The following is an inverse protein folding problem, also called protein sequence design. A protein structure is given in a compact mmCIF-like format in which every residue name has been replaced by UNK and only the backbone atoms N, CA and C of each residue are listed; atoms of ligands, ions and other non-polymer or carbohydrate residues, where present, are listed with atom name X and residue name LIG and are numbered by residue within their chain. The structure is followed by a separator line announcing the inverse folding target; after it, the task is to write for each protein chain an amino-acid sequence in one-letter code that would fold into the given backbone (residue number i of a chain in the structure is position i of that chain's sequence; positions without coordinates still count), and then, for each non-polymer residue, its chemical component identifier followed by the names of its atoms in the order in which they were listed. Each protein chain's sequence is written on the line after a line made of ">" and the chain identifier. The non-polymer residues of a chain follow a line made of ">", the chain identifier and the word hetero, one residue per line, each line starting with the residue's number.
data_IF_042926614327
#
_entry.id   IF_042926614327
#
_cell.length_a   1.000
_cell.length_b   1.000
_cell.length_c   1.000
_cell.angle_alpha   90.00
_cell.angle_beta   90.00
_cell.angle_gamma   90.00
#
_symmetry.space_group_name_H-M   'P 1'
#
loop_
_entity.id
_entity.type
_entity.pdbx_description
1 polymer ?
#
# COMPACT_ATOMS: atom_id res chain seq x y z
N UNK A 1 10.23 -1.26 -14.84
CA UNK A 1 11.89 -2.22 -14.10
C UNK A 1 12.34 -1.91 -15.32
N UNK A 2 12.84 -1.05 -16.35
CA UNK A 2 13.66 -1.11 -17.31
C UNK A 2 15.37 -1.13 -17.29
N UNK A 3 15.76 -0.08 -15.76
CA UNK A 3 17.32 0.07 -15.07
C UNK A 3 17.68 -1.60 -14.70
N UNK A 4 17.24 -2.20 -14.39
CA UNK A 4 17.05 -3.95 -13.33
C UNK A 4 17.54 -4.42 -14.20
N UNK A 5 16.78 -4.41 -15.45
CA UNK A 5 16.56 -4.99 -17.08
C UNK A 5 17.84 -4.98 -17.41
N UNK A 6 18.32 -3.32 -17.70
CA UNK A 6 19.64 -3.05 -18.43
C UNK A 6 20.57 -3.44 -17.45
N UNK A 7 20.92 -4.00 -16.32
CA UNK A 7 22.16 -4.27 -15.50
C UNK A 7 22.32 -3.08 -14.98
N UNK A 8 21.54 -1.89 -14.87
CA UNK A 8 21.93 -0.55 -14.58
C UNK A 8 21.51 -0.28 -13.02
N UNK A 9 20.87 -0.82 -12.26
CA UNK A 9 20.72 -0.70 -10.95
C UNK A 9 20.00 -2.41 -10.20
N UNK A 10 21.13 -2.83 -9.68
CA UNK A 10 20.36 -3.92 -8.10
C UNK A 10 19.55 -3.99 -7.47
N UNK A 11 18.80 -4.85 -7.11
CA UNK A 11 17.49 -4.65 -6.15
C UNK A 11 17.92 -5.50 -5.35
N UNK A 12 18.60 -4.93 -3.86
CA UNK A 12 18.46 -5.59 -2.66
C UNK A 12 17.82 -6.27 -1.98
N UNK A 13 17.03 -5.64 -1.99
CA UNK A 13 15.81 -6.19 -0.98
C UNK A 13 14.36 -5.37 -1.95
N UNK A 14 13.29 -6.67 -0.97
CA UNK A 14 11.56 -6.10 -1.35
C UNK A 14 11.22 -5.35 0.08
N UNK A 15 10.50 -4.34 -0.08
CA UNK A 15 9.91 -3.66 0.97
C UNK A 15 8.26 -4.50 1.64
N UNK A 16 8.07 -5.34 0.69
CA UNK A 16 6.88 -6.39 0.48
C UNK A 16 6.79 -7.12 1.85
N UNK A 17 6.00 -7.92 2.31
CA UNK A 17 6.38 -8.76 3.21
C UNK A 17 6.09 -10.20 2.40
N UNK A 18 6.26 -10.57 0.81
CA UNK A 18 6.08 -11.13 0.18
C UNK A 18 7.14 -10.95 -0.94
N UNK A 19 8.07 -12.20 -1.70
CA UNK A 19 8.61 -11.69 -3.09
C UNK A 19 7.78 -11.69 -3.79
N UNK A 20 7.81 -10.68 -4.90
CA UNK A 20 7.55 -10.10 -5.90
C UNK A 20 7.29 -11.21 -7.04
N UNK A 21 6.58 -12.01 -7.70
CA UNK A 21 6.63 -12.70 -8.91
C UNK A 21 7.57 -12.04 -9.98
N UNK A 22 7.61 -10.90 -10.33
CA UNK A 22 8.68 -10.08 -11.18
C UNK A 22 9.72 -10.26 -11.10
N UNK A 23 10.08 -10.31 -9.91
CA UNK A 23 12.06 -10.26 -9.40
C UNK A 23 11.92 -11.69 -8.32
N UNK A 24 11.54 -12.76 -8.45
CA UNK A 24 11.29 -14.03 -7.50
C UNK A 24 12.53 -14.46 -6.36
N UNK A 25 14.06 -14.00 -7.23
CA UNK A 25 14.43 -14.14 -6.71
C UNK A 25 15.49 -13.24 -6.23
N UNK A 26 14.46 -11.95 -5.30
CA UNK A 26 15.04 -10.62 -4.88
C UNK A 26 14.39 -10.96 -3.46
N UNK A 27 15.35 -10.63 -2.37
CA UNK A 27 14.66 -11.34 -0.97
C UNK A 27 13.55 -10.62 -0.46
N UNK A 28 13.31 -10.34 0.70
CA UNK A 28 11.87 -9.36 1.43
C UNK A 28 13.00 -8.90 2.11
N UNK A 29 12.36 -7.76 2.82
CA UNK A 29 13.55 -7.23 3.84
C UNK A 29 13.50 -7.71 5.05
N UNK A 30 12.51 -8.67 5.50
CA UNK A 30 12.28 -9.63 6.60
C UNK A 30 13.27 -10.83 6.09
N UNK A 31 13.33 -11.21 5.89
CA UNK A 31 14.36 -12.54 5.05
C UNK A 31 15.77 -11.64 5.10
N UNK A 32 15.84 -10.85 5.07
CA UNK A 32 17.28 -9.99 5.48
C UNK A 32 17.68 -9.82 6.73
N UNK A 33 16.59 -9.78 7.55
CA UNK A 33 16.59 -9.69 8.90
C UNK A 33 16.07 -8.23 9.09
N UNK A 34 15.91 -7.82 8.85
CA UNK A 34 14.60 -6.27 9.30
C UNK A 34 13.38 -6.62 9.28
N UNK A 35 13.24 -7.17 10.60
CA UNK A 35 11.64 -7.94 11.29
C UNK A 35 10.87 -6.74 11.40
N UNK A 36 9.21 -7.36 10.85
CA UNK A 36 8.44 -6.21 10.96
C UNK A 36 8.19 -5.48 9.47
N UNK A 37 9.06 -5.65 9.08
CA UNK A 37 9.13 -4.23 7.93
C UNK A 37 8.08 -5.16 6.42
N UNK A 38 7.34 -4.32 6.72
CA UNK A 38 6.36 -3.98 5.23
C UNK A 38 5.52 -3.17 5.16
N UNK A 39 6.32 -2.54 3.97
CA UNK A 39 5.70 -1.10 3.80
C UNK A 39 5.66 -1.34 1.91
N UNK A 40 4.26 -1.19 1.78
CA UNK A 40 4.08 -1.37 0.45
C UNK A 40 2.87 -0.29 -0.27
N UNK A 41 3.43 0.25 -1.46
CA UNK A 41 2.96 0.85 -2.00
C UNK A 41 1.14 0.47 -2.76
N UNK A 42 0.35 1.08 -1.99
CA UNK A 42 -0.96 0.52 -2.99
C UNK A 42 -2.00 2.16 -3.28
N UNK A 43 -2.74 1.49 -4.26
CA UNK A 43 -3.71 2.24 -4.85
C UNK A 43 -5.29 1.97 -4.83
N UNK A 44 -5.95 2.65 -4.14
CA UNK A 44 -7.31 2.25 -4.80
C UNK A 44 -8.63 3.71 -5.38
N UNK A 45 -9.44 3.20 -5.40
CA UNK A 45 -10.18 4.02 -5.62
C UNK A 45 -11.61 4.41 -4.76
N UNK A 46 -12.19 5.45 -4.70
CA UNK A 46 -12.76 5.84 -3.63
C UNK A 46 -13.84 7.28 -4.01
N UNK A 47 -14.96 6.70 -3.57
CA UNK A 47 -16.28 7.30 -4.37
C UNK A 47 -16.71 8.63 -2.99
N UNK A 48 -17.11 9.55 -3.17
CA UNK A 48 -18.02 10.14 -2.12
C UNK A 48 -18.52 9.99 -0.99
N UNK A 49 -18.88 9.84 0.32
CA UNK A 49 -19.72 9.26 1.66
C UNK A 49 -20.68 9.12 1.26
N UNK A 50 -21.67 9.92 0.21
CA UNK A 50 -23.37 9.81 -0.28
C UNK A 50 -23.06 9.54 -1.64
N UNK A 51 -22.54 8.67 -2.07
CA UNK A 51 -22.44 7.95 -2.82
C UNK A 51 -23.43 6.44 -3.12
N UNK A 52 -24.73 6.30 -3.39
CA UNK A 52 -25.80 5.58 -2.98
C UNK A 52 -24.64 3.72 -3.23
N UNK A 53 -24.66 3.00 -2.17
CA UNK A 53 -24.34 1.45 -2.38
C UNK A 53 -24.35 0.65 -3.93
N UNK A 54 -25.41 0.57 -4.55
CA UNK A 54 -26.01 0.51 -5.68
C UNK A 54 -24.63 0.72 -6.69
N UNK A 55 -24.60 2.28 -6.71
CA UNK A 55 -23.48 2.85 -7.61
C UNK A 55 -21.85 2.07 -7.44
N UNK A 56 -21.67 2.46 -5.95
CA UNK A 56 -20.35 1.98 -5.26
C UNK A 56 -20.20 0.00 -5.74
N UNK A 57 -21.16 -0.46 -5.38
CA UNK A 57 -21.11 -1.95 -6.06
C UNK A 57 -21.02 -2.52 -7.50
N UNK A 58 -21.90 -1.58 -7.97
CA UNK A 58 -21.87 -1.96 -9.76
C UNK A 58 -20.11 -1.28 -10.46
N UNK A 59 -19.55 0.08 -9.26
CA UNK A 59 -18.05 0.52 -9.80
C UNK A 59 -16.80 -0.95 -9.48
N UNK A 60 -17.19 -1.65 -8.41
CA UNK A 60 -16.77 -2.17 -7.80
C UNK A 60 -16.84 -3.87 -8.94
N UNK A 61 -17.57 -4.21 -9.23
CA UNK A 61 -18.19 -5.13 -10.67
C UNK A 61 -17.13 -4.86 -11.70
N UNK A 62 -17.36 -3.56 -12.05
CA UNK A 62 -16.81 -3.35 -13.58
C UNK A 62 -15.47 -3.10 -13.34
N UNK A 63 -14.57 -2.71 -11.80
CA UNK A 63 -13.07 -2.42 -12.00
C UNK A 63 -12.85 -4.31 -11.93
N UNK A 64 -12.87 -4.66 -10.94
CA UNK A 64 -12.80 -6.47 -11.03
C UNK A 64 -12.96 -7.10 -12.29
N UNK A 65 -13.57 -6.63 -13.42
CA UNK A 65 -13.88 -7.34 -14.66
C UNK A 65 -12.78 -6.19 -15.36
N UNK A 66 -12.27 -5.25 -15.39
CA UNK A 66 -11.24 -4.57 -16.14
C UNK A 66 -10.00 -4.97 -15.32
N UNK A 67 -9.99 -5.00 -14.13
CA UNK A 67 -8.32 -5.62 -13.78
C UNK A 67 -8.09 -7.37 -14.10
N UNK A 68 -9.23 -8.32 -14.57
CA UNK A 68 -9.13 -8.83 -14.80
C UNK A 68 -8.64 -9.25 -16.55
N UNK A 69 -8.70 -8.18 -16.80
CA UNK A 69 -8.25 -8.34 -18.42
C UNK A 69 -6.72 -8.40 -18.84
N UNK A 70 -6.06 -9.76 -19.59
CA UNK A 70 -4.55 -9.74 -19.78
C UNK A 70 -4.42 -8.88 -20.03
N UNK A 71 -4.28 -7.73 -20.93
CA UNK A 71 -3.82 -6.81 -21.43
C UNK A 71 -3.93 -5.47 -19.93
N UNK A 72 -4.69 -5.24 -19.01
CA UNK A 72 -4.60 -5.05 -17.97
C UNK A 72 -3.59 -5.26 -16.96
N UNK A 73 -3.40 -6.81 -17.05
CA UNK A 73 -2.85 -7.36 -15.78
C UNK A 73 -1.16 -6.97 -16.23
N UNK A 74 -1.15 -7.66 -17.79
CA UNK A 74 0.56 -7.02 -18.19
C UNK A 74 0.74 -5.99 -17.96
N UNK A 75 0.00 -4.48 -18.30
CA UNK A 75 0.54 -3.26 -18.20
C UNK A 75 0.89 -3.33 -16.75
N UNK A 76 0.30 -3.76 -15.79
CA UNK A 76 0.21 -3.21 -14.55
C UNK A 76 1.45 -4.38 -14.17
N UNK A 77 1.54 -5.37 -14.42
CA UNK A 77 2.84 -6.38 -13.72
C UNK A 77 4.33 -5.67 -14.25
N UNK A 78 4.17 -4.94 -15.49
CA UNK A 78 4.98 -4.67 -16.38
C UNK A 78 5.72 -3.15 -15.52
N UNK A 79 4.86 -2.35 -15.04
CA UNK A 79 4.88 -1.31 -14.04
C UNK A 79 5.23 -1.93 -12.54
N UNK A 80 5.41 -3.23 -12.21
CA UNK A 80 5.72 -3.34 -10.98
C UNK A 80 4.87 -3.64 -9.80
N UNK A 81 3.57 -3.53 -10.83
CA UNK A 81 2.21 -3.27 -9.65
C UNK A 81 1.80 -5.04 -9.95
N UNK A 82 0.77 -5.34 -8.31
CA UNK A 82 0.47 -6.42 -8.02
C UNK A 82 -1.07 -6.01 -7.82
N UNK A 83 -1.97 -6.64 -9.16
CA UNK A 83 -3.92 -6.85 -8.88
C UNK A 83 -3.96 -7.62 -7.82
N UNK A 84 -4.74 -6.49 -6.91
CA UNK A 84 -5.23 -7.05 -5.62
C UNK A 84 -6.68 -6.97 -5.46
N UNK A 85 -7.38 -7.82 -6.20
CA UNK A 85 -9.26 -7.51 -6.12
C UNK A 85 -9.28 -7.95 -4.97
N UNK A 86 -10.75 -6.80 -4.16
CA UNK A 86 -10.83 -6.95 -3.12
C UNK A 86 -12.31 -6.46 -2.82
N UNK A 87 -13.39 -6.86 -2.20
CA UNK A 87 -14.29 -6.33 -2.36
C UNK A 87 -14.40 -4.81 -1.56
N UNK A 88 -15.57 -4.27 -1.27
CA UNK A 88 -15.44 -2.99 -0.35
C UNK A 88 -15.20 -3.15 0.50
N UNK A 89 -16.00 -4.38 1.22
CA UNK A 89 -15.75 -4.77 2.74
C UNK A 89 -14.38 -4.52 3.32
N UNK A 90 -13.44 -5.94 2.76
CA UNK A 90 -12.50 -5.75 2.72
C UNK A 90 -11.56 -4.39 2.62
N UNK A 91 -11.73 -4.11 1.29
CA UNK A 91 -10.50 -2.42 1.12
C UNK A 91 -10.98 -1.68 1.99
N UNK A 92 -12.63 -1.32 2.92
CA UNK A 92 -12.35 -0.62 3.66
C UNK A 92 -12.04 -1.17 5.30
N UNK A 93 -11.56 -2.48 5.47
CA UNK A 93 -10.84 -2.96 6.42
C UNK A 93 -9.26 -3.17 6.20
N UNK A 94 -9.01 -2.67 5.23
CA UNK A 94 -7.66 -2.96 4.86
C UNK A 94 -7.12 -1.41 4.82
N UNK A 95 -7.94 -0.41 4.20
CA UNK A 95 -7.59 0.88 4.83
C UNK A 95 -7.38 1.49 5.73
N UNK A 96 -8.41 0.99 7.00
CA UNK A 96 -8.58 1.61 8.47
C UNK A 96 -7.21 0.84 9.09
N UNK A 97 -6.67 -0.93 8.48
CA UNK A 97 -5.35 -1.38 8.98
C UNK A 97 -4.12 -0.75 8.86
N UNK A 98 -4.32 -0.34 7.14
CA UNK A 98 -3.22 1.01 6.89
C UNK A 98 -3.27 2.54 7.59
N UNK A 99 -4.15 2.86 8.14
CA UNK A 99 -4.17 4.55 8.79
C UNK A 99 -3.97 4.07 9.93
N UNK A 100 -4.16 3.01 10.65
CA UNK A 100 -3.81 2.72 11.93
C UNK A 100 -2.20 2.39 12.19
N UNK A 101 -1.98 1.58 10.68
CA UNK A 101 -0.22 1.16 10.92
C UNK A 101 0.73 2.69 11.00
N UNK A 102 0.67 3.44 9.73
CA UNK A 102 0.81 4.73 9.46
C UNK A 102 0.73 5.67 10.75
N UNK A 103 -0.20 5.71 11.25
CA UNK A 103 -0.23 6.22 12.66
C UNK A 103 0.66 6.07 13.86
N UNK A 104 0.63 4.93 13.98
CA UNK A 104 1.78 4.68 14.76
C UNK A 104 3.15 4.74 14.48
N UNK A 105 3.26 4.55 13.06
CA UNK A 105 5.07 5.09 13.02
C UNK A 105 5.03 6.50 13.26
N UNK A 106 4.41 7.28 12.61
CA UNK A 106 4.58 8.83 13.12
C UNK A 106 4.15 9.31 14.08
N UNK A 107 3.48 8.37 15.31
CA UNK A 107 3.65 8.44 16.79
C UNK A 107 4.93 8.06 17.36
N UNK A 108 5.73 6.83 16.60
CA UNK A 108 6.88 6.84 17.15
C UNK A 108 7.86 7.72 16.87
N UNK A 109 8.32 8.05 15.47
CA UNK A 109 9.21 8.77 15.07
C UNK A 109 9.14 10.18 15.47
N UNK A 110 7.51 10.71 15.72
CA UNK A 110 8.02 12.02 16.59
C UNK A 110 8.03 12.18 17.74
N UNK A 111 7.84 10.95 18.42
CA UNK A 111 7.58 11.08 19.89
C UNK A 111 9.77 10.46 19.68
N UNK A 112 10.15 10.00 19.18
CA UNK A 112 11.47 9.89 19.39
C UNK A 112 12.26 11.28 18.83
N UNK A 113 12.03 12.14 17.97
CA UNK A 113 12.55 12.95 17.73
C UNK A 113 12.29 14.39 18.49
N UNK A 114 10.73 14.58 19.61
CA UNK A 114 11.10 15.31 20.14
C UNK A 114 11.35 15.14 21.76
N UNK A 115 11.37 14.13 21.79
CA UNK A 115 12.12 13.91 23.34
C UNK A 115 13.92 14.43 23.44
N UNK A 116 14.15 15.51 21.65
CA UNK A 116 15.20 15.23 21.91
C UNK A 116 15.44 17.15 22.03
N UNK A 117 14.41 17.62 21.84
CA UNK A 117 13.90 19.20 21.75
C UNK A 117 12.52 19.46 22.16
N UNK A 118 12.06 19.71 23.60
CA UNK A 118 11.15 20.24 24.08
C UNK A 118 9.80 19.93 23.87
N UNK A 119 9.15 19.73 24.10
CA UNK A 119 7.30 19.55 24.34
C UNK A 119 6.65 20.69 24.46
N UNK A 120 6.21 21.00 22.94
CA UNK A 120 5.46 22.52 22.59
C UNK A 120 4.32 21.23 22.13
N UNK A 121 3.03 21.06 22.50
CA UNK A 121 1.77 20.79 22.03
C UNK A 121 1.52 21.09 20.45
N UNK A 122 1.38 20.03 19.42
CA UNK A 122 0.31 20.22 18.29
C UNK A 122 -0.30 19.07 18.56
N UNK A 123 -1.46 19.30 19.04
CA UNK A 123 -2.51 17.49 18.66
C UNK A 123 -3.09 17.98 17.92
N UNK A 124 -2.40 17.50 16.44
CA UNK A 124 -3.07 17.72 14.93
C UNK A 124 -3.81 16.17 14.81
N UNK A 125 -5.00 16.16 15.72
CA UNK A 125 -6.11 15.17 15.45
C UNK A 125 -6.55 15.42 13.79
N UNK A 126 -5.92 14.14 13.21
CA UNK A 126 -6.57 14.14 11.71
C UNK A 126 -7.97 12.97 12.10
N UNK A 127 -9.04 13.72 12.24
CA UNK A 127 -10.01 13.30 12.03
C UNK A 127 -10.85 13.50 10.87
N UNK A 128 -10.57 11.54 10.55
CA UNK A 128 -10.91 11.24 9.54
C UNK A 128 -12.02 10.00 9.67
N UNK A 129 -13.48 11.00 10.10
CA UNK A 129 -14.46 10.97 9.77
C UNK A 129 -15.55 9.80 10.56
N UNK A 130 -16.59 9.92 10.57
CA UNK A 130 -17.99 8.99 10.60
C UNK A 130 -18.24 8.30 9.31
#
# INVERSE_FOLDING_TARGET
>A
MPDVRANKLKILALSSARRSPAVPNVPTMEESGIKDFDVTLWAGIFAPRRTPNEVVSRLNREMEQILAQPDVKTFLADAGAEVRPMSTAEFTSFVRSEANRYDLFIKQEFCSRLLYGGCGGFGAAINLLP
#
